data_IF_425175532547
#
_entry.id   IF_425175532547
#
_cell.length_a   1.000
_cell.length_b   1.000
_cell.length_c   1.000
_cell.angle_alpha   90.00
_cell.angle_beta   90.00
_cell.angle_gamma   90.00
#
_symmetry.space_group_name_H-M   'P 1'
#
loop_
_entity.id
_entity.type
_entity.pdbx_description
1 polymer ?
#
# COMPACT_ATOMS: atom_id res chain seq x y z
N UNK A 1 51.68 -16.88 10.43
CA UNK A 1 50.87 -16.33 11.96
C UNK A 1 49.97 -15.34 11.70
N UNK A 2 49.49 -14.63 10.26
CA UNK A 2 48.86 -13.58 9.74
C UNK A 2 47.60 -14.43 8.98
N UNK A 3 47.31 -15.20 8.68
CA UNK A 3 46.44 -16.02 8.69
C UNK A 3 45.24 -16.33 9.55
N UNK A 4 45.17 -16.38 10.62
CA UNK A 4 44.56 -16.21 11.90
C UNK A 4 43.44 -14.89 11.73
N UNK A 5 44.33 -13.75 12.46
CA UNK A 5 43.83 -12.84 12.09
C UNK A 5 42.47 -11.97 11.03
N UNK A 6 43.24 -12.82 9.72
CA UNK A 6 42.64 -12.32 8.63
C UNK A 6 41.39 -13.14 8.30
N UNK A 7 41.36 -14.06 8.64
CA UNK A 7 39.89 -14.92 8.76
C UNK A 7 38.68 -14.89 9.85
N UNK A 8 39.57 -14.03 10.98
CA UNK A 8 38.54 -13.40 12.30
C UNK A 8 38.05 -12.30 11.72
N UNK A 9 38.69 -11.78 10.69
CA UNK A 9 38.03 -10.21 10.66
C UNK A 9 37.10 -10.62 9.02
N UNK A 10 37.61 -11.36 8.37
CA UNK A 10 36.46 -11.78 7.22
C UNK A 10 35.14 -12.50 7.89
N UNK A 11 35.55 -12.96 8.54
CA UNK A 11 34.02 -13.86 9.62
C UNK A 11 33.33 -12.81 10.14
N UNK A 12 33.76 -11.81 10.86
CA UNK A 12 33.54 -10.72 11.52
C UNK A 12 32.75 -9.48 10.42
N UNK A 13 33.37 -9.28 9.34
CA UNK A 13 32.41 -8.36 8.33
C UNK A 13 31.70 -9.40 7.40
N UNK A 14 31.16 -10.69 7.03
CA UNK A 14 30.34 -11.40 6.84
C UNK A 14 29.29 -11.87 7.93
N UNK A 15 29.38 -12.01 9.24
CA UNK A 15 28.40 -11.56 10.42
C UNK A 15 27.58 -10.07 10.45
N UNK A 16 28.48 -9.30 9.91
CA UNK A 16 28.06 -7.42 10.06
C UNK A 16 27.21 -7.97 8.64
N UNK A 17 27.41 -7.93 7.61
CA UNK A 17 26.87 -7.99 6.45
C UNK A 17 25.52 -8.67 6.47
N UNK A 18 25.83 -10.15 6.98
CA UNK A 18 24.52 -10.92 7.21
C UNK A 18 23.06 -10.46 8.27
N UNK A 19 23.42 -9.68 9.25
CA UNK A 19 22.81 -9.32 10.24
C UNK A 19 22.33 -7.85 9.60
N UNK A 20 23.01 -6.93 8.23
CA UNK A 20 22.68 -5.60 8.11
C UNK A 20 21.32 -6.22 7.22
N UNK A 21 21.64 -6.90 6.15
CA UNK A 21 20.87 -8.19 5.26
C UNK A 21 19.51 -8.74 5.52
N UNK A 22 19.84 -9.00 7.03
CA UNK A 22 18.78 -9.96 7.88
C UNK A 22 17.69 -9.03 8.70
N UNK A 23 18.26 -7.52 8.46
CA UNK A 23 16.73 -7.02 9.50
C UNK A 23 16.19 -6.56 8.96
N UNK A 24 14.66 -6.53 10.13
CA UNK A 24 13.48 -6.29 10.11
C UNK A 24 13.14 -4.84 9.40
N UNK A 25 12.38 -5.15 8.71
CA UNK A 25 11.66 -3.43 7.99
C UNK A 25 10.45 -3.29 7.94
N UNK A 26 10.43 -1.70 8.67
CA UNK A 26 9.23 -1.80 9.21
C UNK A 26 8.58 -0.48 7.98
N UNK A 27 7.03 -1.06 7.66
CA UNK A 27 6.22 0.01 6.08
C UNK A 27 4.96 0.42 6.80
N UNK A 28 4.61 1.95 6.44
CA UNK A 28 3.85 2.56 6.99
C UNK A 28 2.89 2.45 6.10
N UNK A 29 1.92 1.99 5.97
CA UNK A 29 0.93 2.01 4.67
C UNK A 29 0.11 3.19 5.08
N UNK A 30 -0.03 4.44 4.26
CA UNK A 30 -0.88 5.47 4.44
C UNK A 30 -1.91 5.27 3.14
N UNK A 31 -3.38 5.42 3.53
CA UNK A 31 -4.30 5.80 3.06
C UNK A 31 -4.14 7.64 2.25
N UNK A 32 -4.39 7.89 1.01
CA UNK A 32 -4.56 9.06 0.35
C UNK A 32 -5.43 9.68 1.78
N UNK A 33 -5.04 11.16 1.67
CA UNK A 33 -5.89 12.11 2.72
C UNK A 33 -7.19 12.21 2.24
N UNK A 34 -8.67 12.85 2.33
CA UNK A 34 -10.01 13.17 1.67
C UNK A 34 -9.75 13.79 1.12
N UNK A 35 -10.48 13.82 -0.98
CA UNK A 35 -10.56 14.18 -2.09
C UNK A 35 -11.57 15.21 -2.28
N UNK A 36 -11.73 16.51 -2.79
CA UNK A 36 -12.97 16.99 -3.24
C UNK A 36 -14.08 16.13 -4.00
N UNK A 37 -13.63 15.17 -4.74
CA UNK A 37 -14.73 13.90 -4.96
C UNK A 37 -14.85 13.05 -3.66
N UNK A 38 -14.05 12.75 -3.00
CA UNK A 38 -14.52 12.39 -2.01
C UNK A 38 -15.65 12.62 -1.09
N UNK A 39 -15.45 13.74 -0.66
CA UNK A 39 -16.59 14.57 -0.48
C UNK A 39 -17.54 14.45 -0.90
N UNK A 40 -17.61 15.04 -2.22
CA UNK A 40 -19.10 14.63 -3.31
C UNK A 40 -19.20 13.83 -3.54
N UNK A 41 -18.99 12.33 -3.34
CA UNK A 41 -19.33 11.20 -3.43
C UNK A 41 -19.39 10.93 -5.23
N UNK A 42 -17.97 11.56 -5.78
CA UNK A 42 -17.75 11.03 -6.82
C UNK A 42 -16.54 9.73 -7.41
N UNK A 43 -17.05 9.06 -8.21
CA UNK A 43 -16.06 8.44 -8.32
C UNK A 43 -14.65 8.67 -9.04
N UNK A 44 -13.73 8.63 -8.63
CA UNK A 44 -12.56 9.14 -9.00
C UNK A 44 -11.43 8.35 -10.29
N UNK A 45 -10.64 9.24 -11.09
CA UNK A 45 -9.73 8.48 -12.00
C UNK A 45 -8.67 8.49 -11.25
N UNK A 46 -7.51 9.07 -11.51
CA UNK A 46 -6.13 9.47 -11.47
C UNK A 46 -6.01 10.89 -11.01
N UNK A 47 -7.10 11.94 -11.42
CA UNK A 47 -6.57 13.10 -11.00
C UNK A 47 -7.63 13.63 -10.03
N UNK A 48 -7.28 14.26 -9.64
CA UNK A 48 -8.15 14.40 -7.96
C UNK A 48 -7.52 15.11 -6.75
N UNK A 49 -7.32 16.57 -6.24
CA UNK A 49 -6.30 17.14 -5.26
C UNK A 49 -7.04 16.75 -4.31
N UNK A 50 -6.41 17.07 -2.99
CA UNK A 50 -7.08 16.89 -1.51
C UNK A 50 -8.06 18.11 -1.49
N UNK A 51 -9.30 17.88 -0.46
CA UNK A 51 -9.50 18.35 0.29
C UNK A 51 -9.10 19.55 1.09
N UNK A 52 -9.53 20.53 2.28
CA UNK A 52 -8.81 20.77 2.98
C UNK A 52 -8.76 20.29 4.25
N UNK A 53 -9.55 19.24 4.36
CA UNK A 53 -10.04 18.15 5.24
C UNK A 53 -8.35 17.24 4.78
N UNK A 54 -8.79 16.53 4.24
CA UNK A 54 -7.71 15.71 3.74
C UNK A 54 -6.00 16.40 3.38
N UNK A 55 -5.68 17.69 3.29
CA UNK A 55 -4.70 18.32 3.77
C UNK A 55 -4.31 18.38 5.54
N UNK A 56 -5.51 18.52 5.95
CA UNK A 56 -5.08 18.31 7.68
C UNK A 56 -4.59 17.10 8.14
N UNK A 57 -5.74 15.97 7.44
CA UNK A 57 -5.61 14.90 7.52
C UNK A 57 -4.19 14.36 7.32
N UNK A 58 -3.74 14.47 6.15
CA UNK A 58 -2.12 14.46 5.73
C UNK A 58 -0.94 14.83 7.11
N UNK A 59 -1.31 16.09 7.33
CA UNK A 59 -0.62 16.99 8.47
C UNK A 59 -0.46 16.10 9.47
N UNK A 60 -1.66 15.83 9.92
CA UNK A 60 -1.83 14.48 11.30
C UNK A 60 -1.02 13.54 11.26
N UNK A 61 -0.98 13.26 10.13
CA UNK A 61 -0.38 11.42 9.44
C UNK A 61 1.65 12.27 9.88
N UNK A 62 1.93 13.45 9.40
CA UNK A 62 2.72 13.99 8.90
C UNK A 62 3.82 14.29 10.96
N UNK A 63 2.88 14.67 11.40
CA UNK A 63 3.19 14.92 13.12
C UNK A 63 2.81 13.54 13.94
N UNK A 64 2.40 12.51 12.90
CA UNK A 64 2.14 11.23 14.14
C UNK A 64 4.06 10.72 14.14
N UNK A 65 3.86 10.73 12.94
CA UNK A 65 5.23 9.60 12.19
C UNK A 65 6.73 10.57 12.24
N UNK A 66 6.80 11.60 12.83
CA UNK A 66 8.01 12.91 12.54
C UNK A 66 8.86 12.16 14.00
N UNK A 67 8.57 12.03 14.93
CA UNK A 67 9.43 10.77 15.49
C UNK A 67 9.92 9.52 15.66
N UNK A 68 9.75 9.07 14.54
CA UNK A 68 9.94 7.79 13.72
C UNK A 68 10.91 7.79 12.70
N UNK A 69 11.94 6.56 12.73
CA UNK A 69 13.07 6.51 12.53
C UNK A 69 13.21 6.47 10.93
N UNK A 70 12.14 7.02 10.62
CA UNK A 70 11.70 6.89 8.90
C UNK A 70 13.18 7.23 7.57
N UNK A 71 13.03 6.38 7.33
CA UNK A 71 14.26 7.23 5.60
C UNK A 71 13.78 7.17 4.45
N UNK A 72 12.53 7.02 3.81
CA UNK A 72 12.11 7.24 2.84
C UNK A 72 10.46 7.39 2.84
N UNK A 73 10.21 7.74 1.79
CA UNK A 73 8.03 7.87 1.01
C UNK A 73 8.40 7.35 -0.03
N UNK A 74 7.89 5.76 -0.51
CA UNK A 74 7.55 5.55 -1.36
C UNK A 74 5.75 5.79 -1.70
N UNK A 75 5.44 6.97 -2.88
CA UNK A 75 4.07 6.88 -3.41
C UNK A 75 3.77 6.21 -4.76
N UNK A 76 2.33 6.42 -4.37
CA UNK A 76 1.54 6.42 -5.96
C UNK A 76 1.70 7.50 -6.64
N UNK A 77 1.41 7.80 -8.13
CA UNK A 77 1.50 8.61 -9.22
C UNK A 77 0.43 9.33 -9.33
N UNK A 78 -0.84 9.31 -8.36
CA UNK A 78 -1.86 9.55 -8.95
C UNK A 78 -1.93 11.05 -7.64
N UNK A 79 -2.43 12.37 -7.89
CA UNK A 79 -2.18 13.39 -7.92
C UNK A 79 -2.55 13.69 -6.19
N UNK A 80 -4.04 12.61 -5.65
CA UNK A 80 -3.85 13.01 -4.14
C UNK A 80 -3.02 12.22 -3.55
N UNK A 81 -2.00 10.86 -4.02
CA UNK A 81 -1.56 10.48 -3.29
C UNK A 81 -0.39 11.33 -2.89
N UNK A 82 0.62 12.38 -4.62
CA UNK A 82 1.67 12.98 -4.61
C UNK A 82 0.88 14.08 -3.52
N UNK A 83 -0.07 14.52 -3.42
CA UNK A 83 -0.02 15.86 -2.32
C UNK A 83 -0.04 14.78 -0.96
N UNK A 84 -0.67 14.27 -0.71
CA UNK A 84 -0.35 13.66 0.81
C UNK A 84 0.99 13.17 0.86
N UNK A 85 1.31 12.54 0.02
CA UNK A 85 3.24 12.78 0.44
C UNK A 85 4.01 13.38 0.67
N UNK A 86 3.82 14.46 0.32
CA UNK A 86 4.43 15.80 0.06
C UNK A 86 4.14 16.28 1.70
N UNK A 87 2.56 16.14 1.68
CA UNK A 87 2.08 17.22 2.88
C UNK A 87 3.49 16.11 4.60
N UNK A 88 3.15 14.90 4.13
CA UNK A 88 3.92 14.13 5.41
C UNK A 88 5.56 14.64 5.10
N UNK A 89 6.12 14.61 3.65
CA UNK A 89 6.91 15.37 3.73
C UNK A 89 8.04 16.64 4.40
N UNK A 90 7.00 17.41 4.61
CA UNK A 90 7.01 18.71 5.15
C UNK A 90 7.90 18.48 6.46
N UNK A 91 7.27 17.35 7.08
CA UNK A 91 7.31 16.95 8.66
C UNK A 91 8.86 15.73 8.45
N UNK A 92 8.75 14.74 8.40
CA UNK A 92 10.06 13.94 7.81
C UNK A 92 11.04 14.48 7.13
N UNK A 93 11.69 14.92 6.27
CA UNK A 93 12.44 15.65 5.27
C UNK A 93 13.02 14.92 4.97
N UNK A 94 12.69 12.96 4.08
CA UNK A 94 13.13 12.35 2.97
C UNK A 94 13.33 12.19 2.07
N UNK A 95 13.62 11.25 1.12
CA UNK A 95 13.71 11.26 -0.07
C UNK A 95 12.21 10.69 -0.27
N UNK A 96 11.83 11.12 -1.42
CA UNK A 96 10.21 10.75 -2.03
C UNK A 96 10.89 10.18 -3.36
N UNK A 97 10.05 8.96 -3.23
CA UNK A 97 9.80 8.47 -4.65
C UNK A 97 8.19 7.81 -5.11
N UNK A 98 7.83 7.92 -6.34
CA UNK A 98 7.13 7.88 -7.06
C UNK A 98 6.91 5.87 -8.07
N UNK A 99 5.40 5.51 -7.56
CA UNK A 99 5.97 4.34 -8.15
C UNK A 99 4.19 4.28 -8.90
N UNK A 100 3.99 3.61 -10.19
CA UNK A 100 2.59 3.38 -10.73
C UNK A 100 2.51 1.76 -9.97
N UNK A 101 2.90 1.36 -9.29
CA UNK A 101 2.34 -0.23 -8.49
C UNK A 101 1.85 0.04 -7.25
N UNK A 102 1.43 1.46 -6.85
CA UNK A 102 1.21 1.56 -5.53
C UNK A 102 -0.40 2.85 -6.16
N UNK A 103 -0.63 2.82 -7.41
CA UNK A 103 -1.82 3.46 -7.96
C UNK A 103 -3.25 2.51 -7.50
N UNK A 104 -4.60 3.49 -7.16
CA UNK A 104 -5.53 2.67 -6.90
C UNK A 104 -5.90 1.95 -8.28
N UNK A 105 -7.17 0.70 -7.71
CA UNK A 105 -8.02 -0.10 -8.48
C UNK A 105 -8.32 0.53 -9.99
N UNK A 106 -7.93 0.64 -11.26
CA UNK A 106 -8.72 1.17 -12.00
C UNK A 106 -10.22 0.76 -12.23
N UNK A 107 -10.68 1.46 -12.27
CA UNK A 107 -12.02 1.42 -12.63
C UNK A 107 -12.68 1.60 -14.18
N UNK A 108 -14.01 0.91 -14.24
CA UNK A 108 -14.33 0.64 -15.33
C UNK A 108 -14.21 2.44 -16.22
N UNK A 109 -14.04 2.90 -17.15
CA UNK A 109 -13.64 4.22 -18.03
C UNK A 109 -15.49 4.91 -17.87
N UNK A 110 -16.47 4.14 -17.68
CA UNK A 110 -17.91 4.67 -17.64
C UNK A 110 -18.56 5.04 -16.19
N UNK A 111 -17.94 4.73 -15.34
CA UNK A 111 -18.14 5.20 -14.18
C UNK A 111 -17.38 6.60 -13.61
N UNK A 112 -16.20 6.64 -14.64
CA UNK A 112 -15.12 7.77 -13.65
C UNK A 112 -16.12 9.37 -13.84
N UNK A 113 -15.73 9.90 -13.21
CA UNK A 113 -16.60 11.03 -12.86
C UNK A 113 -17.88 11.58 -12.95
N UNK A 114 -18.66 10.43 -12.48
CA UNK A 114 -19.71 9.81 -12.03
C UNK A 114 -20.33 9.93 -10.68
N UNK A 115 -21.44 10.60 -9.95
CA UNK A 115 -21.68 10.79 -8.88
C UNK A 115 -22.04 8.40 -8.32
N UNK A 116 -21.66 8.45 -7.31
CA UNK A 116 -21.90 7.19 -7.14
C UNK A 116 -23.39 6.71 -6.58
N UNK A 117 -24.14 7.66 -6.57
CA UNK A 117 -25.01 7.10 -6.76
C UNK A 117 -26.21 7.30 -8.00
N UNK A 118 -25.66 7.68 -8.96
CA UNK A 118 -25.99 7.32 -10.20
C UNK A 118 -26.31 6.27 -10.74
N UNK A 119 -27.99 6.07 -11.22
CA UNK A 119 -27.87 4.68 -11.63
C UNK A 119 -27.32 3.97 -12.07
N UNK A 120 -26.76 4.27 -13.58
CA UNK A 120 -25.76 3.68 -14.79
C UNK A 120 -24.80 3.20 -13.43
N UNK A 121 -23.82 3.47 -12.42
CA UNK A 121 -22.71 3.79 -12.16
C UNK A 121 -23.08 2.92 -10.65
N UNK A 122 -24.65 2.61 -10.48
CA UNK A 122 -24.84 1.59 -9.25
C UNK A 122 -24.96 0.16 -10.40
N UNK A 123 -25.32 0.43 -11.24
CA UNK A 123 -25.98 -0.92 -11.88
C UNK A 123 -24.64 -1.30 -12.52
N UNK A 124 -23.82 -0.35 -12.83
CA UNK A 124 -21.67 -0.90 -13.28
C UNK A 124 -21.55 -2.01 -12.16
N UNK A 125 -21.54 -0.95 -10.95
CA UNK A 125 -20.99 -1.57 -9.29
C UNK A 125 -21.57 -2.83 -9.24
N UNK A 126 -23.37 -3.18 -9.21
CA UNK A 126 -23.60 -4.32 -9.18
C UNK A 126 -23.41 -5.74 -10.07
N UNK A 127 -22.78 -5.44 -10.89
CA UNK A 127 -22.36 -6.09 -11.88
C UNK A 127 -21.26 -6.75 -11.15
N UNK A 128 -20.04 -5.94 -11.02
CA UNK A 128 -18.78 -6.00 -11.05
C UNK A 128 -18.81 -6.80 -9.53
N UNK A 129 -19.79 -6.50 -8.34
CA UNK A 129 -19.79 -6.94 -7.04
C UNK A 129 -20.40 -8.69 -7.28
N UNK A 130 -22.06 -8.82 -7.86
CA UNK A 130 -22.06 -10.18 -8.45
C UNK A 130 -21.27 -11.07 -9.00
N UNK A 131 -20.30 -10.85 -10.11
CA UNK A 131 -19.10 -11.38 -10.38
C UNK A 131 -17.79 -11.34 -9.79
N UNK A 132 -17.70 -11.03 -9.02
CA UNK A 132 -16.71 -10.72 -8.11
C UNK A 132 -15.58 -12.21 -7.69
N UNK A 133 -16.91 -13.07 -7.62
CA UNK A 133 -16.41 -14.64 -7.50
C UNK A 133 -15.84 -15.23 -8.45
N UNK A 134 -15.59 -14.71 -9.87
CA UNK A 134 -15.08 -14.68 -10.93
C UNK A 134 -13.97 -13.75 -11.37
N UNK A 135 -12.68 -15.26 -10.72
CA UNK A 135 -10.94 -14.58 -10.73
C UNK A 135 -11.08 -13.50 -12.36
N UNK A 136 -11.78 -14.16 -13.45
CA UNK A 136 -11.00 -13.58 -14.13
C UNK A 136 -12.00 -12.12 -15.10
N UNK A 137 -13.34 -12.14 -14.31
CA UNK A 137 -14.83 -11.10 -15.12
C UNK A 137 -14.13 -9.71 -14.96
N UNK A 138 -14.84 -9.10 -15.98
CA UNK A 138 -13.92 -7.53 -16.82
C UNK A 138 -15.12 -7.02 -16.94
N UNK A 139 -15.13 -5.86 -16.52
CA UNK A 139 -16.30 -4.52 -17.22
C UNK A 139 -15.25 -3.49 -17.71
N UNK A 140 -15.22 -3.89 -19.39
CA UNK A 140 -14.80 -2.66 -19.73
C UNK A 140 -13.25 -2.81 -19.54
N UNK A 141 -12.47 -1.82 -19.21
CA UNK A 141 -10.83 -1.50 -19.16
C UNK A 141 -10.19 -2.01 -17.77
N UNK A 142 -11.53 -2.07 -16.73
CA UNK A 142 -11.19 -1.88 -15.02
C UNK A 142 -9.90 -3.24 -14.82
N UNK A 143 -9.26 -2.81 -13.50
CA UNK A 143 -8.45 -3.83 -13.34
C UNK A 143 -8.93 -4.55 -12.45
N UNK A 144 -8.95 -5.81 -13.06
CA UNK A 144 -10.11 -7.01 -12.47
C UNK A 144 -8.96 -7.69 -11.30
N UNK A 145 -10.13 -8.63 -10.55
CA UNK A 145 -9.51 -9.25 -9.23
C UNK A 145 -7.63 -9.83 -9.41
N UNK A 146 -7.60 -10.62 -10.70
CA UNK A 146 -6.34 -11.21 -10.98
C UNK A 146 -5.16 -9.77 -11.75
N UNK A 147 -5.43 -9.18 -12.19
CA UNK A 147 -4.73 -7.88 -12.38
C UNK A 147 -4.22 -7.38 -10.97
N UNK A 148 -5.23 -6.90 -9.84
CA UNK A 148 -4.88 -6.29 -9.14
C UNK A 148 -3.86 -7.11 -7.75
N UNK A 149 -4.34 -8.44 -7.94
CA UNK A 149 -3.47 -9.65 -7.04
C UNK A 149 -2.27 -9.84 -8.01
N UNK A 150 -2.01 -9.46 -9.00
CA UNK A 150 -0.66 -9.48 -9.52
C UNK A 150 0.03 -8.51 -9.35
N UNK A 151 -0.30 -7.50 -9.23
CA UNK A 151 0.32 -6.22 -8.79
C UNK A 151 0.55 -6.14 -7.29
N UNK A 152 -0.52 -6.70 -6.79
CA UNK A 152 0.11 -6.44 -5.27
C UNK A 152 1.26 -7.69 -4.59
N UNK A 153 1.20 -8.70 -5.50
CA UNK A 153 2.39 -9.13 -5.51
C UNK A 153 3.74 -8.71 -5.87
N UNK A 154 3.84 -8.35 -7.33
CA UNK A 154 4.50 -6.89 -7.36
C UNK A 154 5.48 -6.27 -6.60
N UNK A 155 4.37 -5.72 -6.04
CA UNK A 155 4.59 -4.65 -5.33
C UNK A 155 5.48 -5.02 -3.62
N UNK A 156 4.55 -5.95 -3.35
CA UNK A 156 5.26 -6.57 -2.11
C UNK A 156 6.77 -6.95 -2.25
N UNK A 157 6.84 -7.78 -3.37
CA UNK A 157 8.19 -8.27 -3.83
C UNK A 157 9.52 -7.39 -4.05
N UNK A 158 8.40 -6.03 -4.38
CA UNK A 158 9.83 -5.04 -4.27
C UNK A 158 9.91 -4.48 -3.02
N UNK A 159 9.18 -4.30 -2.80
CA UNK A 159 9.15 -3.54 -1.31
C UNK A 159 9.94 -4.37 -0.25
N UNK A 160 9.98 -5.93 -0.01
CA UNK A 160 10.81 -6.36 0.40
C UNK A 160 12.00 -6.87 0.10
N UNK A 161 12.49 -5.86 -0.69
CA UNK A 161 14.08 -6.36 -1.63
C UNK A 161 14.55 -4.44 -1.52
N UNK A 162 13.84 -3.36 -0.92
CA UNK A 162 14.79 -2.13 -0.23
C UNK A 162 15.18 -2.17 0.65
N UNK A 163 16.07 -1.56 1.05
CA UNK A 163 17.07 -1.48 2.11
C UNK A 163 16.81 -0.53 3.27
N UNK A 164 15.68 0.54 3.18
CA UNK A 164 15.73 1.22 4.32
C UNK A 164 14.83 0.47 5.11
N UNK A 165 15.40 0.56 6.62
CA UNK A 165 14.63 0.21 7.80
C UNK A 165 13.09 0.60 7.95
N UNK A 166 12.50 1.63 7.58
CA UNK A 166 11.88 2.12 8.07
C UNK A 166 10.66 2.86 6.77
N UNK A 167 9.56 2.74 5.99
CA UNK A 167 9.36 3.41 4.66
C UNK A 167 8.16 3.67 4.90
N UNK A 168 7.41 4.64 4.78
CA UNK A 168 6.04 5.38 4.52
C UNK A 168 5.89 5.31 2.90
N UNK A 169 4.14 4.16 3.33
CA UNK A 169 3.81 3.95 1.81
C UNK A 169 2.68 4.55 1.56
N UNK A 170 2.82 5.88 0.50
CA UNK A 170 1.36 6.14 -0.12
C UNK A 170 0.47 5.50 -1.01
N UNK A 171 -0.52 5.46 -0.63
CA UNK A 171 -1.56 4.40 -1.63
C UNK A 171 -2.76 4.58 -1.61
N UNK A 172 -4.00 3.91 -1.82
CA UNK A 172 -5.26 4.17 -1.90
C UNK A 172 -6.03 3.01 -1.25
N UNK A 173 -7.33 3.19 -1.00
CA UNK A 173 -8.67 2.43 -0.15
C UNK A 173 -8.14 0.64 -1.41
N UNK A 174 -8.62 0.60 -2.09
CA UNK A 174 -8.75 -0.74 -2.71
C UNK A 174 -7.76 -1.29 -2.89
N UNK A 175 -6.69 -0.73 -3.11
CA UNK A 175 -5.43 -1.37 -3.50
C UNK A 175 -4.29 -2.22 -2.09
N UNK A 176 -4.79 -1.19 -1.25
CA UNK A 176 -4.34 -1.22 -0.16
C UNK A 176 -4.86 -2.65 0.65
N UNK A 177 -6.44 -2.86 0.25
CA UNK A 177 -7.15 -3.99 0.65
C UNK A 177 -6.82 -4.99 0.41
N UNK A 178 -6.40 -4.74 -1.03
CA UNK A 178 -5.69 -6.52 -2.01
C UNK A 178 -3.94 -6.72 -1.30
N UNK A 179 -3.32 -5.19 -1.01
CA UNK A 179 -1.85 -5.38 -0.10
C UNK A 179 -2.33 -6.26 0.93
N UNK A 180 -3.04 -6.37 2.13
CA UNK A 180 -3.25 -6.87 2.80
C UNK A 180 -3.92 -8.20 2.94
N UNK A 181 -5.35 -8.36 2.15
CA UNK A 181 -5.54 -9.91 1.77
C UNK A 181 -4.71 -10.46 1.07
N UNK A 182 -3.54 -10.08 0.13
CA UNK A 182 -2.54 -11.07 -0.33
C UNK A 182 -1.50 -11.16 0.36
N UNK A 183 -1.14 -10.32 1.86
CA UNK A 183 0.12 -11.03 2.51
C UNK A 183 -1.08 -12.06 3.33
N UNK A 184 -2.21 -12.11 3.66
CA UNK A 184 -2.96 -13.27 4.47
C UNK A 184 -2.68 -14.94 3.88
N UNK A 185 -3.71 -14.72 2.82
CA UNK A 185 -3.62 -15.73 1.70
C UNK A 185 -2.61 -16.30 0.81
N UNK A 186 -1.74 -14.93 -0.03
CA UNK A 186 -0.97 -15.43 -1.02
C UNK A 186 -1.63 -15.69 -2.14
N UNK A 187 -0.63 -17.09 -2.48
CA UNK A 187 -1.49 -17.65 -4.12
C UNK A 187 -2.69 -17.90 -3.80
N UNK A 188 -3.17 -18.66 -2.79
CA UNK A 188 -4.29 -19.44 -2.50
C UNK A 188 -4.93 -18.27 -2.42
N UNK A 189 -5.47 -16.80 -2.16
CA UNK A 189 -6.32 -15.73 -2.47
C UNK A 189 -7.19 -15.42 -3.75
N UNK A 190 -8.51 -16.02 -3.47
CA UNK A 190 -9.56 -16.33 -4.34
C UNK A 190 -10.21 -14.93 -4.46
N UNK A 191 -11.16 -14.43 -5.33
CA UNK A 191 -12.05 -13.59 -5.61
C UNK A 191 -12.64 -13.51 -4.62
N UNK A 192 -13.82 -14.16 -4.13
CA UNK A 192 -14.68 -14.54 -3.41
C UNK A 192 -14.06 -14.65 -1.79
N UNK A 193 -12.59 -14.58 -1.10
CA UNK A 193 -12.45 -14.57 -0.11
C UNK A 193 -11.61 -12.96 -0.03
N UNK A 194 -11.69 -12.38 -0.88
CA UNK A 194 -11.03 -10.86 -1.21
C UNK A 194 -12.67 -10.18 -1.00
N UNK A 195 -13.94 -10.33 -1.48
CA UNK A 195 -15.16 -10.23 -0.81
C UNK A 195 -15.04 -10.15 -0.10
N UNK A 196 -14.93 -11.02 0.96
CA UNK A 196 -15.51 -11.38 2.01
C UNK A 196 -14.64 -10.88 3.39
N UNK A 197 -13.06 -10.74 3.02
CA UNK A 197 -12.40 -9.31 3.86
C UNK A 197 -12.37 -8.12 3.25
N UNK A 198 -12.64 -7.68 2.28
CA UNK A 198 -13.47 -6.30 2.04
C UNK A 198 -14.30 -5.81 2.79
N UNK A 199 -15.44 -6.79 3.14
CA UNK A 199 -16.25 -6.05 3.74
C UNK A 199 -16.47 -5.60 5.28
N UNK A 200 -15.03 -6.27 5.32
CA UNK A 200 -15.10 -6.19 7.29
C UNK A 200 -13.86 -4.74 7.33
N UNK A 201 -13.25 -4.70 6.12
CA UNK A 201 -12.13 -4.06 6.20
C UNK A 201 -12.06 -2.33 6.09
N UNK A 202 -12.52 -1.41 6.57
CA UNK A 202 -11.99 -0.16 5.93
C UNK A 202 -10.90 0.54 6.17
N UNK A 203 -10.23 0.73 5.11
CA UNK A 203 -9.24 1.81 5.19
C UNK A 203 -9.86 3.11 5.09
N UNK A 204 -9.55 4.31 6.30
CA UNK A 204 -9.79 5.43 6.29
C UNK A 204 -9.10 6.23 5.48
N UNK A 205 -9.24 7.70 5.56
CA UNK A 205 -8.52 8.43 4.45
C UNK A 205 -7.29 8.84 5.91
N UNK A 206 -6.21 9.11 4.65
CA UNK A 206 -5.12 9.02 6.49
C UNK A 206 -4.64 8.02 7.26
N UNK A 207 -5.47 6.59 7.03
CA UNK A 207 -5.28 5.88 8.02
C UNK A 207 -3.74 5.28 7.40
N UNK A 208 -3.40 4.72 8.81
CA UNK A 208 -2.30 4.23 8.87
C UNK A 208 -2.25 2.40 8.95
N UNK A 209 -1.97 1.81 7.90
CA UNK A 209 -1.78 0.07 8.27
C UNK A 209 0.12 -0.09 8.08
N UNK A 210 0.50 -0.80 9.63
CA UNK A 210 1.58 -1.02 9.94
C UNK A 210 1.73 -2.34 9.40
N UNK A 211 2.69 -2.93 8.79
CA UNK A 211 3.51 -3.93 8.47
C UNK A 211 4.79 -4.65 8.82
N UNK A 212 5.26 -5.42 8.89
CA UNK A 212 6.69 -5.77 9.24
C UNK A 212 7.21 -6.52 8.31
N UNK A 213 8.24 -6.63 7.51
CA UNK A 213 8.81 -7.49 6.72
C UNK A 213 10.33 -8.10 7.08
N UNK A 214 10.32 -9.64 7.62
CA UNK A 214 11.48 -10.07 8.29
C UNK A 214 12.26 -11.14 7.14
N UNK A 215 13.00 -11.14 6.61
CA UNK A 215 14.37 -11.38 5.67
C UNK A 215 14.01 -12.84 6.16
N UNK A 216 14.47 -12.66 6.79
CA UNK A 216 14.65 -14.38 8.02
C UNK A 216 13.30 -15.34 7.55
N UNK A 217 12.67 -14.89 8.25
CA UNK A 217 10.76 -15.54 7.81
C UNK A 217 10.41 -16.06 6.17
N UNK A 218 11.30 -16.06 5.28
CA UNK A 218 10.93 -16.35 3.42
C UNK A 218 10.23 -17.52 3.82
N UNK A 219 10.61 -18.85 4.60
CA UNK A 219 9.72 -19.82 4.68
C UNK A 219 8.57 -20.21 5.18
N UNK A 220 8.25 -18.78 5.67
CA UNK A 220 7.08 -19.21 6.50
C UNK A 220 5.69 -18.67 5.69
N UNK A 221 4.47 -18.77 6.25
CA UNK A 221 3.36 -18.34 5.34
C UNK A 221 3.38 -17.53 4.96
N UNK A 222 3.56 -16.34 5.06
CA UNK A 222 3.51 -15.04 4.70
C UNK A 222 4.61 -14.27 3.75
N UNK A 223 5.53 -15.47 4.23
CA UNK A 223 7.23 -15.06 3.55
C UNK A 223 7.58 -14.12 3.92
N UNK A 224 7.65 -13.87 5.25
CA UNK A 224 8.27 -12.84 6.30
C UNK A 224 7.50 -11.72 6.53
N UNK A 225 6.19 -11.53 5.68
CA UNK A 225 5.30 -10.16 6.22
C UNK A 225 4.34 -10.66 7.16
N UNK A 226 4.56 -9.87 8.20
CA UNK A 226 3.32 -9.32 9.19
C UNK A 226 2.24 -8.24 9.34
N UNK A 227 1.35 -8.31 9.28
CA UNK A 227 0.47 -7.05 9.95
C UNK A 227 0.68 -6.74 10.77
N UNK A 228 1.37 -5.74 11.40
CA UNK A 228 1.43 -5.44 13.16
C UNK A 228 0.17 -4.98 13.52
N UNK A 229 -0.85 -3.56 13.13
CA UNK A 229 -2.09 -3.21 12.81
C UNK A 229 -2.52 -2.63 11.81
N UNK A 230 -4.06 -2.34 11.69
CA UNK A 230 -4.64 -2.11 10.63
C UNK A 230 -5.52 -0.80 11.04
N UNK A 231 -5.43 0.18 9.85
CA UNK A 231 -6.23 1.75 9.96
C UNK A 231 -6.01 2.13 11.07
N UNK A 232 -5.06 2.29 12.04
CA UNK A 232 -4.61 3.15 12.79
C UNK A 232 -4.97 4.78 12.56
N UNK A 233 -5.39 4.87 13.21
CA UNK A 233 -5.89 7.11 13.32
C UNK A 233 -4.98 7.56 13.61
N UNK A 234 -4.04 8.42 13.35
CA UNK A 234 -2.95 9.66 13.79
C UNK A 234 -3.51 10.51 14.62
#
# INVERSE_FOLDING_TARGET
MLLAPVLVFAALLLSLLIALIMRPRRFYFVRHGETVLNAEHVRQGEEGGLSDNGKRQAKSVGEHLKHLPIERIISSTYQRARETSMIINEYLKVSVLYSPLLVERRNPKEIIGKPTGNPEVMRIIDQMDLAYHEDNFRISDEENFVDLKKRARKCLSLLSRQGARATVIVTHHHFLKMLVAYLLYRERLHAGDFVKLSFFNFSDNAGITICDYHPWKIFSKTRGWVVVSYNEQP
#
